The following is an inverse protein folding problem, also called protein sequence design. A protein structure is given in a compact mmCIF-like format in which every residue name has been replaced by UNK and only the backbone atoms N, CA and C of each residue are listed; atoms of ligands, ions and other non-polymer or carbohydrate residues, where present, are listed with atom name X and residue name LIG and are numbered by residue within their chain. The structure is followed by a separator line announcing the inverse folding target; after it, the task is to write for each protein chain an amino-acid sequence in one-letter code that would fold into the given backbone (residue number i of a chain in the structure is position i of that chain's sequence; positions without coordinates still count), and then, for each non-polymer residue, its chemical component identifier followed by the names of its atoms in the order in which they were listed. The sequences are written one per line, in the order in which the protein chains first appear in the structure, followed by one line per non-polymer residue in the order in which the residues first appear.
data_IF_507383131115
#
_entry.id   IF_507383131115
#
_cell.length_a   1.000
_cell.length_b   1.000
_cell.length_c   1.000
_cell.angle_alpha   90.00
_cell.angle_beta   90.00
_cell.angle_gamma   90.00
#
_symmetry.space_group_name_H-M   'P 1'
#
loop_
_entity.id
_entity.type
_entity.pdbx_description
1 polymer ?
#
# COMPACT_ATOMS: atom_id res chain seq x y z
N UNK A 1 12.68 -13.68 -28.01
CA UNK A 1 12.22 -12.53 -28.05
C UNK A 1 11.26 -12.89 -29.70
N UNK A 2 10.29 -12.29 -29.40
CA UNK A 2 8.87 -12.31 -30.27
C UNK A 2 8.34 -11.47 -30.16
N UNK A 3 7.56 -11.11 -31.34
CA UNK A 3 7.78 -9.39 -32.28
C UNK A 3 6.15 -9.39 -32.37
N UNK A 4 5.66 -8.60 -31.73
CA UNK A 4 4.00 -8.12 -32.11
C UNK A 4 3.85 -7.48 -32.84
N UNK A 5 3.01 -7.23 -34.09
CA UNK A 5 2.25 -6.17 -34.79
C UNK A 5 1.77 -5.22 -33.62
N UNK A 6 1.36 -3.66 -33.76
CA UNK A 6 -0.12 -3.45 -33.33
C UNK A 6 -0.95 -3.39 -34.41
N UNK A 7 -1.83 -3.34 -33.64
CA UNK A 7 -3.27 -3.68 -34.43
C UNK A 7 -4.08 -2.29 -34.23
N UNK A 8 -4.70 -1.19 -35.49
CA UNK A 8 -5.38 -0.08 -35.13
C UNK A 8 -6.80 -0.56 -34.77
N UNK A 9 -7.38 -0.37 -33.80
CA UNK A 9 -8.90 -0.67 -33.45
C UNK A 9 -9.41 0.64 -32.91
N UNK A 10 -10.66 1.08 -33.90
CA UNK A 10 -11.39 2.01 -33.73
C UNK A 10 -10.41 3.61 -34.13
N UNK A 11 -10.76 5.01 -33.30
CA UNK A 11 -9.86 6.15 -33.76
C UNK A 11 -9.07 6.53 -33.17
N UNK A 12 -8.54 6.25 -31.79
CA UNK A 12 -7.48 5.97 -31.54
C UNK A 12 -6.82 5.26 -30.26
N UNK A 13 -7.14 3.88 -30.58
CA UNK A 13 -6.94 2.95 -29.76
C UNK A 13 -5.62 2.02 -30.48
N UNK A 14 -5.01 1.05 -29.85
CA UNK A 14 -4.21 -0.01 -30.95
C UNK A 14 -4.26 -1.21 -29.51
N UNK A 15 -4.44 -2.28 -30.44
CA UNK A 15 -3.96 -3.57 -29.74
C UNK A 15 -2.90 -4.04 -29.88
N UNK A 16 -2.20 -5.09 -29.25
CA UNK A 16 -1.14 -6.14 -28.86
C UNK A 16 -1.33 -6.98 -28.74
N UNK A 17 -1.20 -8.53 -29.48
CA UNK A 17 -1.79 -9.78 -28.85
C UNK A 17 -0.74 -10.43 -27.98
N UNK A 18 -1.44 -10.61 -26.73
CA UNK A 18 -0.61 -11.55 -25.65
C UNK A 18 0.32 -12.16 -26.05
N UNK A 19 1.46 -12.98 -25.52
CA UNK A 19 1.76 -14.31 -25.77
C UNK A 19 0.58 -15.64 -25.16
N UNK A 20 0.32 -16.69 -25.83
CA UNK A 20 -0.47 -17.80 -25.36
C UNK A 20 0.19 -18.20 -24.10
N UNK A 21 1.54 -18.12 -24.05
CA UNK A 21 1.88 -19.08 -23.10
C UNK A 21 2.18 -18.64 -21.75
N UNK A 22 2.07 -16.75 -21.84
CA UNK A 22 2.26 -16.24 -20.84
C UNK A 22 0.91 -15.95 -19.73
N UNK A 23 -0.39 -15.68 -21.04
CA UNK A 23 -1.88 -16.00 -20.47
C UNK A 23 -1.77 -16.91 -19.67
N UNK A 24 -1.53 -18.26 -19.82
CA UNK A 24 -2.01 -19.80 -19.19
C UNK A 24 -1.02 -19.80 -17.93
N UNK A 25 0.43 -19.21 -17.96
CA UNK A 25 1.15 -19.04 -16.93
C UNK A 25 0.59 -18.59 -15.89
N UNK A 26 -0.21 -17.24 -16.16
CA UNK A 26 -0.51 -16.08 -15.07
C UNK A 26 -2.49 -16.82 -15.12
N UNK A 27 -2.63 -18.01 -15.32
CA UNK A 27 -3.50 -17.74 -15.29
C UNK A 27 -4.94 -17.30 -16.02
N UNK A 28 -4.85 -16.27 -16.69
CA UNK A 28 -5.91 -14.89 -17.03
C UNK A 28 -6.67 -15.77 -18.13
N UNK A 29 -7.88 -15.57 -18.29
CA UNK A 29 -9.18 -15.07 -18.89
C UNK A 29 -9.39 -14.26 -19.55
N UNK A 30 -9.97 -14.60 -20.72
CA UNK A 30 -11.26 -13.57 -21.43
C UNK A 30 -12.01 -13.10 -20.43
N UNK A 31 -11.48 -11.03 -20.54
CA UNK A 31 -12.08 -10.59 -19.32
C UNK A 31 -11.53 -10.04 -18.31
N UNK A 32 -10.38 -10.87 -17.91
CA UNK A 32 -9.54 -10.64 -16.57
C UNK A 32 -9.15 -9.40 -17.24
N UNK A 33 -8.77 -8.32 -15.93
CA UNK A 33 -7.88 -7.21 -16.47
C UNK A 33 -6.38 -7.41 -16.31
N UNK A 34 -5.88 -6.47 -16.61
CA UNK A 34 -4.56 -6.41 -16.87
C UNK A 34 -3.46 -4.80 -16.48
N UNK A 35 -3.40 -4.46 -15.63
CA UNK A 35 -2.67 -2.91 -15.60
C UNK A 35 -1.73 -3.43 -16.63
N UNK A 36 -1.21 -1.83 -17.60
CA UNK A 36 -0.11 -1.11 -18.14
C UNK A 36 0.06 -0.17 -17.27
N UNK A 37 1.71 -0.33 -17.19
CA UNK A 37 2.62 1.04 -16.68
C UNK A 37 3.56 1.29 -17.82
N UNK A 38 3.86 2.64 -18.03
CA UNK A 38 4.69 2.74 -18.50
C UNK A 38 6.04 3.26 -17.72
N UNK A 39 7.18 3.06 -18.50
CA UNK A 39 8.53 2.90 -17.55
C UNK A 39 9.00 4.64 -17.91
N UNK A 40 10.27 5.30 -16.93
CA UNK A 40 10.48 6.57 -17.44
C UNK A 40 11.12 6.68 -18.48
N UNK A 41 11.67 5.38 -18.98
CA UNK A 41 12.07 5.28 -20.28
C UNK A 41 11.39 4.99 -21.30
N UNK A 42 10.02 4.97 -21.25
CA UNK A 42 9.06 4.87 -21.86
C UNK A 42 8.41 3.37 -22.56
N UNK A 43 9.01 2.36 -21.89
CA UNK A 43 8.99 0.42 -22.05
C UNK A 43 7.36 0.26 -21.29
N UNK A 44 6.49 0.17 -21.78
CA UNK A 44 5.26 -0.59 -21.36
C UNK A 44 5.60 -2.04 -20.52
N UNK A 45 5.19 -1.81 -19.17
CA UNK A 45 5.08 -3.24 -18.32
C UNK A 45 3.71 -3.75 -18.57
N UNK A 46 3.48 -5.07 -18.99
CA UNK A 46 2.00 -5.43 -18.61
C UNK A 46 2.24 -6.50 -17.48
N UNK A 47 1.25 -6.66 -16.27
CA UNK A 47 1.26 -6.76 -15.33
C UNK A 47 -0.01 -7.74 -15.32
N UNK A 48 0.32 -8.92 -15.13
CA UNK A 48 -1.70 -9.89 -14.54
C UNK A 48 -1.67 -9.74 -13.65
N UNK A 49 -1.61 -9.37 -12.56
CA UNK A 49 -2.19 -9.02 -11.17
C UNK A 49 -2.18 -7.81 -11.00
N UNK A 50 -3.31 -7.59 -12.11
CA UNK A 50 -4.40 -5.88 -12.04
C UNK A 50 -5.10 -6.78 -10.69
N UNK A 51 -4.55 -6.61 -8.82
CA UNK A 51 -5.58 -5.97 -7.65
C UNK A 51 -5.89 -4.70 -8.13
N UNK A 52 -7.08 -4.29 -8.00
CA UNK A 52 -8.21 -3.17 -7.50
C UNK A 52 -7.33 -2.45 -6.32
N UNK A 53 -6.25 -2.81 -5.96
CA UNK A 53 -5.45 -2.30 -4.64
C UNK A 53 -4.52 -1.66 -5.19
N UNK A 54 -4.16 -0.54 -5.81
CA UNK A 54 -2.75 0.11 -5.10
C UNK A 54 -2.68 -0.73 -3.84
N UNK A 55 -1.69 -1.14 -3.74
CA UNK A 55 -0.32 -2.08 -2.95
C UNK A 55 -0.20 -1.05 -1.74
N UNK A 56 -1.54 -0.40 -1.02
CA UNK A 56 -1.35 0.64 -0.25
C UNK A 56 0.00 0.07 0.93
N UNK A 57 0.84 1.08 0.48
CA UNK A 57 2.68 1.07 0.99
C UNK A 57 2.04 0.70 2.86
N UNK A 58 2.13 -0.29 3.09
CA UNK A 58 1.41 -0.20 4.07
C UNK A 58 2.94 -1.18 5.54
N UNK A 59 2.21 -1.03 6.72
CA UNK A 59 3.84 -1.20 7.25
C UNK A 59 2.84 -1.22 8.78
N UNK A 60 3.38 -2.31 9.70
CA UNK A 60 2.98 -2.48 11.23
C UNK A 60 4.42 -1.81 12.36
N UNK A 61 3.33 -1.35 13.26
CA UNK A 61 4.66 -0.77 14.14
C UNK A 61 4.00 -1.51 15.61
N UNK A 62 5.02 -2.38 15.95
CA UNK A 62 4.71 -2.99 17.20
C UNK A 62 5.02 -2.22 18.65
N UNK A 63 4.26 -2.31 19.56
CA UNK A 63 4.36 -1.77 20.62
C UNK A 63 5.29 -2.90 21.80
N UNK A 64 6.33 -2.55 22.08
CA UNK A 64 7.31 -3.14 22.74
C UNK A 64 6.79 -3.49 24.18
N UNK A 65 6.92 -4.79 24.37
CA UNK A 65 6.58 -5.25 25.74
C UNK A 65 7.35 -4.93 27.08
N UNK A 66 8.18 -4.55 26.59
CA UNK A 66 8.92 -3.79 27.46
C UNK A 66 8.79 -1.95 28.09
N UNK A 67 8.86 -1.90 28.98
CA UNK A 67 8.84 -0.26 29.16
C UNK A 67 9.58 0.46 28.09
N UNK A 68 8.42 1.01 27.20
CA UNK A 68 9.11 1.75 25.76
C UNK A 68 9.98 2.80 26.26
N UNK A 69 9.78 3.31 27.06
CA UNK A 69 11.14 4.34 27.57
C UNK A 69 12.58 3.73 28.25
N UNK A 70 12.56 2.32 28.48
CA UNK A 70 13.62 2.17 29.12
C UNK A 70 14.19 1.44 27.83
N UNK A 71 13.49 1.05 26.33
CA UNK A 71 14.02 1.28 25.34
C UNK A 71 14.40 1.84 23.85
N UNK A 72 13.89 2.70 24.65
CA UNK A 72 13.93 4.56 23.95
C UNK A 72 12.70 4.55 22.58
N UNK A 73 11.98 3.43 22.72
CA UNK A 73 10.58 3.54 21.83
C UNK A 73 9.75 4.82 22.03
N UNK A 74 9.20 5.51 20.87
CA UNK A 74 8.46 6.58 20.55
C UNK A 74 8.07 6.66 19.94
N UNK A 75 6.43 6.35 20.35
CA UNK A 75 5.21 5.96 19.80
C UNK A 75 4.64 6.73 18.34
N UNK A 76 5.08 7.91 18.97
CA UNK A 76 4.62 9.36 18.00
C UNK A 76 5.84 9.65 16.89
N UNK A 77 7.32 9.24 16.97
CA UNK A 77 7.87 9.27 16.12
C UNK A 77 7.88 7.99 14.99
N UNK A 78 7.42 7.02 15.86
CA UNK A 78 7.55 6.22 14.38
C UNK A 78 6.36 6.00 13.63
N UNK A 79 5.28 6.18 14.35
CA UNK A 79 4.03 6.91 13.46
C UNK A 79 4.46 7.75 12.08
N UNK A 80 5.16 8.83 12.75
CA UNK A 80 5.57 10.18 11.82
C UNK A 80 7.01 9.94 11.07
N UNK A 81 7.61 8.64 11.50
CA UNK A 81 8.54 7.79 10.12
C UNK A 81 7.80 7.11 9.34
N UNK A 82 6.96 6.82 9.24
CA UNK A 82 6.26 6.06 8.68
C UNK A 82 5.03 6.89 7.27
N UNK A 83 4.65 8.04 8.03
CA UNK A 83 4.46 9.03 7.04
C UNK A 83 4.95 9.33 6.26
N UNK A 84 6.35 10.05 6.83
CA UNK A 84 7.86 10.41 6.11
C UNK A 84 7.82 9.67 4.56
N UNK A 85 8.24 8.30 5.07
CA UNK A 85 7.99 6.98 3.92
C UNK A 85 7.48 6.83 2.71
N UNK A 86 5.88 7.57 3.35
CA UNK A 86 4.96 7.85 2.05
C UNK A 86 4.16 6.20 2.46
N UNK A 87 3.78 5.69 3.68
CA UNK A 87 2.87 4.99 4.04
C UNK A 87 1.57 5.32 3.81
N UNK A 88 0.86 3.94 2.84
CA UNK A 88 -0.52 4.60 3.28
C UNK A 88 -1.25 4.40 4.02
N UNK A 89 -1.28 3.37 4.76
CA UNK A 89 -1.55 2.46 6.18
C UNK A 89 -0.57 2.33 6.89
N UNK A 90 -0.89 2.45 7.92
CA UNK A 90 0.11 2.03 9.37
C UNK A 90 -1.03 1.63 10.75
N UNK A 91 -0.48 0.43 10.66
CA UNK A 91 -1.09 -0.63 11.47
C UNK A 91 -0.31 -0.71 13.06
N UNK A 92 -0.84 -0.10 14.17
CA UNK A 92 -0.39 -0.30 15.25
C UNK A 92 -0.78 -1.50 16.30
N UNK A 93 0.10 -2.59 16.49
CA UNK A 93 -0.43 -3.46 17.57
C UNK A 93 0.17 -3.76 18.69
N UNK A 94 -0.36 -4.59 19.66
CA UNK A 94 0.07 -4.65 20.97
C UNK A 94 -0.14 -5.89 21.28
N UNK A 95 0.78 -6.80 22.00
CA UNK A 95 -0.44 -8.11 22.45
C UNK A 95 -0.88 -7.61 23.83
N UNK A 96 -0.59 -6.54 24.41
CA UNK A 96 -1.24 -6.10 25.42
C UNK A 96 -2.08 -5.01 25.54
N UNK A 97 -3.44 -4.37 26.24
CA UNK A 97 -4.52 -3.95 25.34
C UNK A 97 -3.59 -2.08 25.30
N UNK A 98 -3.75 -1.25 24.35
CA UNK A 98 -3.29 -0.26 23.92
C UNK A 98 -3.83 0.92 25.09
N UNK A 99 -2.93 1.23 25.92
CA UNK A 99 -3.35 2.15 27.46
C UNK A 99 -3.72 3.77 26.29
N UNK A 100 -4.30 4.10 28.02
CA UNK A 100 -4.73 5.19 26.94
C UNK A 100 -3.90 6.30 26.92
N UNK A 101 -2.77 6.45 27.59
CA UNK A 101 -1.85 7.36 27.28
C UNK A 101 -1.17 6.88 26.02
N UNK A 102 -0.75 5.62 25.20
CA UNK A 102 -0.77 5.30 24.13
C UNK A 102 -1.40 5.51 22.98
N UNK A 103 -2.98 5.72 23.32
CA UNK A 103 -3.71 5.83 22.37
C UNK A 103 -4.10 7.49 22.06
N UNK A 104 -3.73 8.64 23.28
CA UNK A 104 -3.56 10.16 23.27
C UNK A 104 -2.29 10.17 22.72
N UNK A 105 -0.68 9.71 22.65
CA UNK A 105 0.22 9.65 22.12
C UNK A 105 -0.23 10.00 20.19
N UNK A 106 -0.96 8.49 20.32
CA UNK A 106 -1.47 8.79 18.55
C UNK A 106 -2.17 9.76 18.12
N UNK A 107 -3.39 9.79 18.64
CA UNK A 107 -4.07 11.10 18.55
C UNK A 107 -3.59 12.59 18.58
N UNK A 108 -2.09 12.98 19.07
CA UNK A 108 -2.02 14.07 19.30
C UNK A 108 -0.69 14.05 17.94
N UNK A 109 0.00 12.78 17.33
CA UNK A 109 0.75 12.55 16.76
C UNK A 109 -0.55 13.00 15.33
N UNK A 110 -1.29 11.82 14.75
CA UNK A 110 -1.87 12.49 13.65
C UNK A 110 -2.75 13.51 13.73
N UNK A 111 -3.02 14.48 14.56
CA UNK A 111 -3.72 15.98 14.40
C UNK A 111 -2.55 17.02 13.79
N UNK A 112 -0.94 16.17 14.14
CA UNK A 112 0.24 17.53 13.46
C UNK A 112 0.39 16.61 11.48
N UNK A 113 -0.21 15.78 11.10
CA UNK A 113 -0.14 15.48 10.12
C UNK A 113 -1.02 15.28 9.09
N UNK A 114 -0.97 15.83 7.86
CA UNK A 114 -2.06 15.84 7.01
C UNK A 114 -3.02 14.71 6.30
N UNK A 115 -4.24 14.61 6.46
CA UNK A 115 -4.65 13.14 5.40
C UNK A 115 -4.66 11.63 6.44
N UNK A 116 -3.90 11.95 7.69
CA UNK A 116 -3.78 10.83 8.28
C UNK A 116 -5.29 10.62 9.00
N UNK A 117 -6.08 9.43 9.29
CA UNK A 117 -6.97 9.19 10.25
C UNK A 117 -7.24 7.79 10.69
N UNK A 118 -7.69 7.77 11.78
CA UNK A 118 -8.33 6.54 12.41
C UNK A 118 -9.11 5.72 11.29
N UNK A 119 -8.82 4.88 11.14
CA UNK A 119 -10.27 3.84 10.42
C UNK A 119 -10.30 2.89 10.92
N UNK A 120 -9.81 2.39 11.98
CA UNK A 120 -10.02 0.57 13.17
C UNK A 120 -9.54 1.46 14.01
N UNK A 121 -10.26 1.10 15.49
CA UNK A 121 -9.91 1.08 16.89
C UNK A 121 -9.91 0.05 17.35
N UNK A 122 -9.01 -1.18 18.07
CA UNK A 122 -9.73 -2.46 18.99
C UNK A 122 -8.92 -2.10 20.20
N UNK A 123 -8.95 -3.03 21.42
CA UNK A 123 -8.09 -3.33 22.43
C UNK A 123 -6.60 -3.54 22.11
N UNK A 124 -6.50 -4.01 21.08
CA UNK A 124 -4.75 -4.37 20.59
C UNK A 124 -4.45 -3.38 19.73
N UNK A 125 -5.07 -3.43 18.84
CA UNK A 125 -4.26 -2.44 17.34
C UNK A 125 -5.14 -1.48 17.10
N UNK A 126 -4.54 -0.30 16.29
CA UNK A 126 -5.28 1.30 15.92
C UNK A 126 -4.81 0.89 14.57
N UNK A 127 -5.26 1.07 13.27
CA UNK A 127 -5.28 0.94 11.70
C UNK A 127 -5.33 2.79 11.34
N UNK A 128 -4.24 3.55 11.09
CA UNK A 128 -4.34 4.55 10.61
C UNK A 128 -4.18 4.45 9.27
N UNK A 129 -5.27 5.45 8.16
CA UNK A 129 -4.54 5.51 6.57
C UNK A 129 -4.71 6.72 6.45
N UNK A 130 -3.33 7.13 5.33
CA UNK A 130 -3.52 8.70 4.65
C UNK A 130 -4.29 8.18 3.75
N UNK A 131 -4.89 9.18 3.63
CA UNK A 131 -5.83 10.17 2.28
C UNK A 131 -5.52 11.00 1.08
N UNK A 132 -4.59 11.26 1.07
CA UNK A 132 -3.87 12.06 0.71
C UNK A 132 -2.60 11.86 -0.31
N UNK A 133 -2.61 10.14 -0.62
CA UNK A 133 -1.67 9.63 -1.66
C UNK A 133 -1.56 9.78 -3.15
#
# INVERSE_FOLDING_TARGET
MDVRKLQKTGGSTYLVSLPKEWITKNKLKKGDPVAIFETNEGSLIIDPKYTEREELKSVMIEIPKSNPLKVGFDLGREITAAYLFGYDAITIVSEKNISPNERDSVKKTIQKLIGIEIVEETAKSISLQCLVS
#
